data_IF_000452277384
#
_entry.id   IF_000452277384
#
_cell.length_a   1.000
_cell.length_b   1.000
_cell.length_c   1.000
_cell.angle_alpha   90.00
_cell.angle_beta   90.00
_cell.angle_gamma   90.00
#
_symmetry.space_group_name_H-M   'P 1'
#
loop_
_entity.id
_entity.type
_entity.pdbx_description
1 polymer ?
#
# COMPACT_ATOMS: atom_id res chain seq x y z
N UNK A 1 4.72 0.18 0.31
CA UNK A 1 5.33 -0.89 0.39
C UNK A 1 4.14 -2.06 0.17
N UNK A 2 4.63 -2.54 -0.97
CA UNK A 2 3.50 -3.43 -1.48
C UNK A 2 3.57 -4.58 -0.73
N UNK A 3 2.43 -5.23 -0.42
CA UNK A 3 1.87 -6.03 0.25
C UNK A 3 3.18 -7.45 0.07
N UNK A 4 3.60 -7.61 -1.01
CA UNK A 4 4.87 -8.59 -1.70
C UNK A 4 6.04 -8.31 -0.73
N UNK A 5 6.00 -7.78 0.02
CA UNK A 5 7.38 -7.58 1.39
C UNK A 5 7.16 -8.10 2.46
N UNK A 6 5.45 -8.40 2.77
CA UNK A 6 5.13 -8.90 4.08
C UNK A 6 4.80 -10.49 4.00
N UNK A 7 4.42 -10.72 2.37
CA UNK A 7 4.33 -11.89 2.01
C UNK A 7 5.47 -12.69 1.77
N UNK A 8 6.75 -12.62 1.75
CA UNK A 8 8.30 -12.51 1.26
C UNK A 8 8.47 -12.74 2.73
N UNK A 9 8.25 -11.67 3.73
CA UNK A 9 8.73 -12.03 5.11
C UNK A 9 7.68 -13.23 6.06
N UNK A 10 6.71 -13.31 5.30
CA UNK A 10 6.02 -14.95 5.96
C UNK A 10 6.19 -16.29 4.94
N UNK A 11 6.71 -15.77 3.84
CA UNK A 11 6.73 -17.40 3.16
C UNK A 11 8.36 -17.23 2.28
N UNK A 12 9.39 -17.16 3.21
CA UNK A 12 10.28 -16.76 2.04
C UNK A 12 10.80 -17.47 1.17
N UNK A 13 10.20 -18.80 0.69
CA UNK A 13 10.23 -19.37 -0.27
C UNK A 13 9.52 -19.29 -1.27
N UNK A 14 8.91 -18.39 -1.28
CA UNK A 14 7.80 -17.76 -2.33
C UNK A 14 8.69 -17.64 -3.20
N UNK A 15 8.18 -17.77 -5.09
CA UNK A 15 9.15 -17.28 -5.87
C UNK A 15 9.47 -15.60 -6.29
N UNK A 16 10.18 -15.30 -6.29
CA UNK A 16 10.61 -13.70 -6.79
C UNK A 16 10.02 -13.70 -8.34
N UNK A 17 9.22 -12.69 -8.22
CA UNK A 17 8.56 -12.05 -9.29
C UNK A 17 9.89 -11.72 -10.62
N UNK A 18 9.62 -12.43 -11.77
CA UNK A 18 10.42 -11.85 -12.81
C UNK A 18 9.90 -10.40 -12.75
N UNK A 19 11.08 -9.10 -12.50
CA UNK A 19 10.98 -7.59 -12.45
C UNK A 19 10.59 -7.48 -13.47
N UNK A 20 11.06 -7.28 -14.63
CA UNK A 20 11.03 -6.40 -15.71
C UNK A 20 9.21 -6.71 -16.30
N UNK A 21 8.77 -8.09 -16.77
CA UNK A 21 7.12 -7.88 -16.45
C UNK A 21 6.47 -7.42 -15.79
N UNK A 22 7.26 -7.33 -14.64
CA UNK A 22 5.69 -7.04 -13.05
C UNK A 22 6.11 -5.55 -13.45
N UNK A 23 7.43 -5.26 -13.55
CA UNK A 23 7.08 -3.44 -13.32
C UNK A 23 6.30 -3.07 -14.72
N UNK A 24 6.53 -3.51 -15.90
CA UNK A 24 5.83 -2.92 -16.47
C UNK A 24 4.20 -2.54 -16.95
N UNK A 25 3.77 -4.31 -16.20
CA UNK A 25 2.48 -4.33 -15.92
C UNK A 25 1.51 -3.21 -14.68
N UNK A 26 2.69 -2.92 -13.79
CA UNK A 26 2.26 -2.07 -12.65
C UNK A 26 2.46 -0.89 -13.32
N UNK A 27 3.59 -0.81 -13.99
CA UNK A 27 3.53 1.01 -14.91
C UNK A 27 2.28 1.26 -15.42
N UNK A 28 1.89 0.64 -16.56
CA UNK A 28 0.52 0.82 -17.29
C UNK A 28 -0.38 0.69 -16.31
N UNK A 29 -0.66 -0.05 -15.58
CA UNK A 29 -1.94 -0.31 -14.47
C UNK A 29 -2.20 1.08 -13.50
N UNK A 30 -1.25 1.40 -13.13
CA UNK A 30 -0.85 2.77 -11.96
C UNK A 30 -1.26 4.08 -13.12
N UNK A 31 -0.46 4.42 -14.25
CA UNK A 31 -0.72 5.66 -15.02
C UNK A 31 -2.36 5.15 -15.63
N UNK A 32 -2.68 4.34 -15.76
CA UNK A 32 -4.20 4.00 -15.76
C UNK A 32 -4.98 4.34 -14.88
N UNK A 33 -4.42 4.11 -13.53
CA UNK A 33 -5.39 4.33 -12.24
C UNK A 33 -5.71 6.02 -12.49
N UNK A 34 -4.01 6.37 -12.21
CA UNK A 34 -3.89 8.06 -12.41
C UNK A 34 -5.09 8.79 -13.02
N UNK A 35 -4.98 8.41 -14.49
CA UNK A 35 -5.30 8.91 -15.41
C UNK A 35 -7.51 9.35 -15.13
N UNK A 36 -7.64 7.95 -14.67
CA UNK A 36 -9.11 7.52 -14.64
C UNK A 36 -9.48 8.51 -13.25
N UNK A 37 -8.71 8.22 -12.20
CA UNK A 37 -8.90 9.07 -11.07
C UNK A 37 -9.20 10.65 -11.36
N UNK A 38 -8.15 10.81 -12.27
CA UNK A 38 -8.04 12.66 -12.58
C UNK A 38 -9.04 12.78 -13.65
N UNK A 39 -9.51 12.24 -14.08
CA UNK A 39 -10.61 12.58 -15.27
C UNK A 39 -11.90 12.53 -14.07
N UNK A 40 -11.91 11.48 -13.63
CA UNK A 40 -13.14 11.13 -12.25
C UNK A 40 -13.23 12.53 -11.30
N UNK A 41 -12.29 13.20 -10.69
CA UNK A 41 -11.94 14.61 -10.23
C UNK A 41 -12.40 15.77 -11.31
N UNK A 42 -12.45 15.38 -12.19
CA UNK A 42 -12.34 16.86 -13.13
C UNK A 42 -13.69 16.81 -13.46
N UNK A 43 -14.38 15.58 -14.13
CA UNK A 43 -15.98 15.67 -14.85
C UNK A 43 -16.89 14.96 -13.96
N UNK A 44 -16.34 14.34 -12.67
CA UNK A 44 -17.06 13.83 -12.04
C UNK A 44 -17.04 14.84 -10.66
N UNK A 45 -16.86 14.84 -9.92
CA UNK A 45 -15.98 15.82 -8.74
C UNK A 45 -16.50 17.09 -9.16
N UNK A 46 -15.83 17.86 -9.90
CA UNK A 46 -15.51 19.09 -10.54
C UNK A 46 -15.34 19.69 -9.06
N UNK A 47 -14.21 19.85 -8.45
CA UNK A 47 -13.93 20.74 -7.14
C UNK A 47 -13.76 22.26 -7.81
N UNK A 48 -14.92 23.07 -6.70
CA UNK A 48 -14.66 24.20 -6.78
C UNK A 48 -13.27 25.19 -6.57
N UNK A 49 -12.27 25.40 -7.44
CA UNK A 49 -11.03 26.25 -7.42
C UNK A 49 -11.48 27.53 -7.61
N UNK A 50 -12.77 27.94 -7.63
CA UNK A 50 -12.60 29.49 -8.01
C UNK A 50 -12.35 29.63 -7.28
N UNK A 51 -12.53 29.70 -5.39
CA UNK A 51 -11.42 30.29 -4.66
C UNK A 51 -9.73 30.91 -4.87
N UNK A 52 -9.06 29.52 -5.95
CA UNK A 52 -7.77 29.50 -5.91
C UNK A 52 -7.21 30.64 -7.46
N UNK A 53 -8.66 31.20 -8.46
CA UNK A 53 -8.36 31.99 -9.55
C UNK A 53 -7.74 33.01 -9.14
N UNK A 54 -7.54 33.92 -8.29
CA UNK A 54 -7.08 35.14 -7.95
C UNK A 54 -6.02 35.20 -7.15
N UNK A 55 -5.63 33.65 -6.47
CA UNK A 55 -4.63 33.16 -5.68
C UNK A 55 -2.91 33.77 -6.20
N UNK A 56 -2.51 34.93 -6.10
CA UNK A 56 -1.15 34.94 -5.89
C UNK A 56 -0.43 35.07 -4.48
N UNK A 57 0.77 33.42 -5.27
CA UNK A 57 1.35 33.04 -4.12
C UNK A 57 2.12 34.25 -3.57
N UNK A 58 2.19 34.44 -2.20
CA UNK A 58 3.35 35.40 -1.64
C UNK A 58 4.76 35.53 -2.17
N UNK A 59 5.21 36.16 -2.93
CA UNK A 59 6.60 36.01 -3.27
C UNK A 59 7.79 35.92 -1.82
N UNK A 60 7.22 35.42 -1.42
CA UNK A 60 8.14 35.21 -0.62
C UNK A 60 9.45 34.27 -0.94
N UNK A 61 10.57 35.10 -1.27
CA UNK A 61 11.72 34.32 -1.44
C UNK A 61 12.74 34.26 0.35
N UNK A 62 11.80 33.07 1.06
CA UNK A 62 12.55 33.44 2.56
C UNK A 62 12.82 31.80 2.41
N UNK A 63 14.47 32.30 2.63
CA UNK A 63 15.57 31.06 2.25
C UNK A 63 15.22 29.95 3.75
N UNK A 64 15.40 29.25 3.39
CA UNK A 64 15.30 28.16 4.17
C UNK A 64 16.14 28.44 5.57
N UNK A 65 15.13 28.19 6.79
CA UNK A 65 15.96 28.27 7.96
C UNK A 65 16.71 27.46 8.03
N UNK A 66 18.17 27.31 9.06
CA UNK A 66 19.34 26.61 9.54
C UNK A 66 18.18 25.74 9.74
N UNK A 67 17.00 25.36 10.88
CA UNK A 67 16.08 24.40 11.20
C UNK A 67 15.35 23.68 10.10
N UNK A 68 15.01 24.03 9.04
CA UNK A 68 14.66 23.73 7.89
C UNK A 68 15.61 22.82 7.09
N UNK A 69 16.83 23.08 6.99
CA UNK A 69 18.26 22.71 6.62
C UNK A 69 18.16 21.21 7.35
N UNK A 70 18.10 21.17 8.48
CA UNK A 70 18.74 20.65 9.69
C UNK A 70 17.36 19.30 9.21
N UNK A 71 16.17 19.78 9.23
CA UNK A 71 15.13 18.53 8.85
C UNK A 71 14.98 17.89 7.79
N UNK A 72 15.57 18.81 6.73
CA UNK A 72 15.94 18.37 5.39
C UNK A 72 17.06 16.89 5.11
N UNK A 73 17.81 17.86 6.02
CA UNK A 73 19.22 16.46 5.85
C UNK A 73 19.18 15.44 6.76
N UNK A 74 17.99 15.77 7.57
CA UNK A 74 17.97 14.21 8.73
C UNK A 74 16.87 13.59 7.49
N UNK A 75 16.16 13.76 6.47
CA UNK A 75 15.04 13.15 5.65
C UNK A 75 15.31 12.76 4.54
N UNK A 76 16.79 13.54 4.16
CA UNK A 76 17.90 12.92 2.81
C UNK A 76 18.54 11.60 3.45
N UNK A 77 18.68 11.25 4.69
CA UNK A 77 19.67 10.67 5.24
C UNK A 77 18.76 9.08 5.81
N UNK A 78 17.34 9.68 6.29
CA UNK A 78 16.29 8.92 6.20
C UNK A 78 16.09 7.89 5.01
N UNK A 79 16.31 8.52 3.43
CA UNK A 79 15.83 7.85 2.47
C UNK A 79 16.76 7.65 1.91
N UNK A 80 18.12 7.84 1.93
CA UNK A 80 19.30 7.11 2.05
C UNK A 80 19.52 6.07 2.79
N UNK A 81 19.24 5.69 3.92
CA UNK A 81 19.28 4.42 4.87
C UNK A 81 18.27 3.37 4.11
N UNK A 82 17.19 4.01 4.21
CA UNK A 82 15.54 3.29 3.94
C UNK A 82 16.13 2.72 2.01
N UNK A 83 16.54 3.21 1.98
CA UNK A 83 17.07 2.53 0.04
C UNK A 83 18.12 2.02 -0.35
N UNK A 84 18.93 2.33 0.54
CA UNK A 84 20.54 1.89 0.92
C UNK A 84 20.73 0.16 0.29
N UNK A 85 19.41 -0.66 1.16
CA UNK A 85 19.40 -2.00 1.26
C UNK A 85 19.11 -2.65 -0.87
N UNK A 86 18.49 -1.76 -1.14
CA UNK A 86 17.99 -2.23 -2.18
C UNK A 86 19.01 -1.73 -3.47
N UNK A 87 19.97 -0.84 -2.98
CA UNK A 87 21.33 -0.68 -4.24
C UNK A 87 22.54 -1.44 -4.08
N UNK A 88 22.17 -2.24 -2.52
CA UNK A 88 23.91 -2.84 -2.54
C UNK A 88 23.96 -4.74 -2.95
N UNK A 89 24.79 -5.24 -3.04
CA UNK A 89 25.11 -6.26 -3.56
C UNK A 89 24.50 -7.29 -2.26
N UNK A 90 24.27 -8.49 -2.65
CA UNK A 90 24.27 -9.59 -1.48
C UNK A 90 25.24 -9.25 -0.84
N UNK A 91 25.22 -9.72 0.85
CA UNK A 91 26.19 -9.63 1.82
C UNK A 91 25.99 -9.32 3.05
N UNK A 92 26.95 -8.79 4.15
CA UNK A 92 26.51 -8.91 5.59
C UNK A 92 26.38 -7.03 5.65
N UNK A 93 26.50 -6.25 4.66
CA UNK A 93 26.70 -4.72 4.77
C UNK A 93 24.85 -4.83 4.17
N UNK A 94 24.43 -5.71 3.33
CA UNK A 94 23.00 -5.11 3.19
C UNK A 94 22.30 -6.14 3.96
N UNK A 95 22.96 -6.92 4.65
CA UNK A 95 21.89 -7.79 5.89
C UNK A 95 21.73 -6.97 7.05
N UNK A 96 23.09 -6.01 7.28
CA UNK A 96 22.80 -5.04 8.20
C UNK A 96 21.79 -4.02 8.29
N UNK A 97 22.03 -3.27 6.76
CA UNK A 97 21.02 -2.53 6.24
C UNK A 97 19.68 -2.64 6.07
N UNK A 98 19.28 -4.07 5.31
CA UNK A 98 18.00 -4.86 5.73
C UNK A 98 17.42 -4.91 7.34
N UNK A 99 18.16 -5.09 7.98
CA UNK A 99 17.74 -6.04 9.19
C UNK A 99 17.57 -4.59 10.33
N UNK A 100 18.36 -3.15 9.86
CA UNK A 100 18.41 -1.88 10.28
C UNK A 100 17.02 -1.88 9.49
N UNK A 101 16.73 -1.41 8.42
CA UNK A 101 15.50 -1.38 7.85
C UNK A 101 14.79 0.40 7.75
N UNK A 102 13.38 0.25 7.20
CA UNK A 102 13.12 1.84 7.44
C UNK A 102 12.65 2.11 9.15
N UNK A 103 12.47 1.32 10.08
CA UNK A 103 12.14 1.19 10.89
C UNK A 103 13.41 2.18 11.72
N UNK A 104 14.45 1.34 11.59
CA UNK A 104 15.86 1.93 12.64
C UNK A 104 15.92 3.32 11.65
N UNK A 105 16.08 3.14 10.31
CA UNK A 105 16.38 4.86 9.89
C UNK A 105 15.25 5.92 10.70
N UNK A 106 13.88 5.41 10.75
CA UNK A 106 13.16 6.25 11.59
C UNK A 106 13.68 6.76 12.99
N UNK A 107 13.88 5.50 13.72
CA UNK A 107 14.11 6.04 14.99
C UNK A 107 15.97 6.76 15.43
N UNK A 108 16.69 6.29 14.01
CA UNK A 108 17.54 7.20 14.63
C UNK A 108 17.58 8.85 13.94
N UNK A 109 16.72 8.90 13.00
CA UNK A 109 16.23 10.12 12.75
C UNK A 109 15.73 11.22 13.70
N UNK A 110 14.60 10.64 14.69
CA UNK A 110 14.15 10.61 16.24
C UNK A 110 15.46 10.97 17.14
N UNK A 111 15.89 9.84 17.16
CA UNK A 111 17.39 10.06 18.09
C UNK A 111 18.14 11.29 17.70
N UNK A 112 18.94 11.39 16.88
CA UNK A 112 19.17 12.95 16.32
C UNK A 112 18.56 14.22 16.73
N UNK A 113 17.21 14.16 16.07
CA UNK A 113 16.70 15.16 16.26
C UNK A 113 16.20 15.60 17.52
N UNK A 114 16.12 14.37 19.08
CA UNK A 114 16.07 14.96 20.36
C UNK A 114 17.37 15.34 20.99
N UNK A 115 18.41 14.72 20.39
CA UNK A 115 19.98 15.27 20.84
C UNK A 115 20.36 16.53 20.29
N UNK A 116 19.26 17.15 18.93
CA UNK A 116 20.39 18.59 18.58
C UNK A 116 19.72 19.54 19.42
N UNK A 117 20.09 20.88 19.31
CA UNK A 117 19.96 22.11 20.42
C UNK A 117 19.73 23.49 18.72
N UNK A 118 18.58 24.09 19.02
CA UNK A 118 18.54 25.02 18.33
C UNK A 118 19.78 26.21 18.65
N UNK A 119 19.76 27.31 17.89
CA UNK A 119 20.83 28.45 18.41
C UNK A 119 20.79 29.17 19.87
N UNK A 120 19.38 28.96 19.97
CA UNK A 120 19.02 29.51 21.39
C UNK A 120 19.35 28.68 22.56
N UNK A 121 20.28 27.55 22.62
CA UNK A 121 20.00 26.71 23.26
C UNK A 121 19.44 25.74 23.74
N UNK A 122 17.59 25.64 23.35
CA UNK A 122 16.85 25.08 23.14
C UNK A 122 16.74 24.03 22.50
N UNK A 123 15.86 22.68 23.59
CA UNK A 123 15.83 21.29 22.67
C UNK A 123 14.86 21.51 21.48
N UNK A 124 15.79 20.65 20.13
CA UNK A 124 15.31 21.09 18.75
C UNK A 124 14.05 20.40 18.61
N UNK A 125 13.86 18.99 19.48
CA UNK A 125 12.51 18.34 19.22
C UNK A 125 12.20 17.81 20.44
N UNK A 126 11.04 18.30 21.21
CA UNK A 126 10.83 17.12 22.72
C UNK A 126 10.24 16.17 22.21
N UNK A 127 10.38 14.92 23.61
CA UNK A 127 9.67 13.51 22.82
C UNK A 127 8.25 13.79 22.91
N UNK A 128 7.96 14.55 23.83
CA UNK A 128 6.62 14.57 24.26
C UNK A 128 5.73 15.40 22.69
N UNK A 129 6.29 16.14 21.81
CA UNK A 129 5.45 16.56 21.17
C UNK A 129 5.79 15.57 20.18
N UNK A 130 6.67 14.43 19.65
CA UNK A 130 6.58 13.97 18.67
C UNK A 130 5.34 12.78 18.69
N UNK A 131 5.48 12.34 20.33
CA UNK A 131 4.65 11.39 20.52
C UNK A 131 3.25 11.90 20.65
N UNK A 132 2.83 12.83 20.43
CA UNK A 132 1.50 13.69 20.30
C UNK A 132 1.04 13.17 18.54
N UNK A 133 2.46 13.47 17.67
CA UNK A 133 1.92 13.75 16.09
C UNK A 133 1.66 12.00 16.21
N UNK A 134 2.25 11.05 16.91
CA UNK A 134 2.25 9.85 16.38
C UNK A 134 0.61 8.97 16.40
N UNK A 135 0.86 8.68 15.28
CA UNK A 135 -0.89 8.28 15.03
C UNK A 135 -0.97 6.66 15.72
N UNK A 136 -1.30 6.55 17.34
CA UNK A 136 -0.99 5.51 18.36
C UNK A 136 -1.76 4.52 17.73
N UNK A 137 -2.89 5.02 17.34
CA UNK A 137 -4.38 3.69 17.28
C UNK A 137 -3.86 2.94 15.58
N UNK A 138 -3.12 3.82 14.55
CA UNK A 138 -2.34 3.05 13.39
C UNK A 138 -1.29 2.07 13.79
N UNK A 139 -0.54 2.28 14.96
CA UNK A 139 0.31 1.71 15.23
C UNK A 139 -0.36 0.26 16.13
N UNK A 140 -1.03 0.66 16.65
CA UNK A 140 -1.37 -0.40 17.37
C UNK A 140 -2.34 -1.55 16.21
N UNK A 141 -3.00 -0.36 15.27
CA UNK A 141 -4.00 -1.59 14.56
C UNK A 141 -2.97 -2.37 13.35
N UNK A 142 -1.88 -1.94 13.15
CA UNK A 142 -0.59 -2.79 12.39
C UNK A 142 -0.58 -3.97 13.19
N UNK A 143 -0.40 -3.69 14.30
CA UNK A 143 0.41 -4.55 15.34
C UNK A 143 -0.70 -6.11 16.00
N UNK A 144 -1.79 -5.50 15.65
CA UNK A 144 -2.96 -6.90 15.63
C UNK A 144 -3.11 -7.39 14.25
N UNK A 145 -3.04 -6.81 13.30
CA UNK A 145 -3.28 -6.90 11.97
C UNK A 145 -1.90 -8.01 11.48
N UNK A 146 -0.97 -8.24 12.01
CA UNK A 146 0.17 -9.10 11.95
C UNK A 146 -0.03 -10.24 12.49
N UNK A 147 -0.60 -10.21 13.56
CA UNK A 147 -1.05 -11.31 14.44
C UNK A 147 -2.11 -12.06 13.58
N UNK A 148 -3.08 -11.36 13.40
CA UNK A 148 -4.14 -11.70 12.13
C UNK A 148 -3.88 -12.70 11.16
N UNK A 149 -2.64 -11.67 10.27
CA UNK A 149 -2.18 -12.25 9.21
C UNK A 149 -0.98 -14.30 9.33
N UNK A 150 0.02 -13.68 10.48
CA UNK A 150 0.28 -14.78 10.82
C UNK A 150 -0.80 -15.64 11.37
N UNK A 151 -2.18 -16.14 12.13
CA UNK A 151 -3.05 -16.92 11.83
C UNK A 151 -3.60 -17.64 10.82
N UNK A 152 -4.14 -16.70 10.06
CA UNK A 152 -4.66 -17.15 8.64
C UNK A 152 -4.00 -17.91 7.64
N UNK A 153 -2.64 -17.80 8.05
CA UNK A 153 -1.55 -18.25 7.14
C UNK A 153 -1.16 -19.78 7.99
N UNK A 154 -1.23 -20.35 9.10
CA UNK A 154 -1.24 -21.16 9.55
C UNK A 154 -1.81 -22.21 9.01
N UNK A 155 -1.23 -23.29 8.42
CA UNK A 155 -1.94 -24.91 8.04
C UNK A 155 -2.58 -25.43 8.92
N UNK A 156 -2.38 -25.58 10.33
CA UNK A 156 -2.64 -26.43 11.29
C UNK A 156 -4.73 -25.60 11.25
N UNK A 157 -4.44 -24.46 11.06
CA UNK A 157 -6.00 -23.82 11.46
C UNK A 157 -6.76 -24.00 10.14
N UNK A 158 -5.93 -24.84 8.67
CA UNK A 158 -7.45 -24.92 7.72
C UNK A 158 -7.64 -24.16 7.08
N UNK A 159 -7.52 -22.92 7.33
CA UNK A 159 -8.29 -21.67 6.68
C UNK A 159 -7.70 -21.39 4.65
N UNK A 160 -6.59 -21.54 4.64
CA UNK A 160 -6.69 -21.89 3.74
C UNK A 160 -6.97 -22.55 1.93
N UNK A 161 -7.18 -24.11 2.86
CA UNK A 161 -8.07 -25.25 2.59
C UNK A 161 -8.96 -24.81 2.68
N UNK A 162 -9.80 -24.79 3.49
CA UNK A 162 -11.31 -23.95 2.73
C UNK A 162 -11.59 -23.26 2.35
N UNK A 163 -10.89 -22.05 2.15
CA UNK A 163 -10.74 -20.85 1.16
C UNK A 163 -10.81 -21.82 -0.36
N UNK A 164 -9.63 -22.23 -0.51
CA UNK A 164 -9.53 -22.98 -1.75
C UNK A 164 -10.52 -24.12 -1.99
N UNK A 165 -11.32 -24.71 -0.76
CA UNK A 165 -12.42 -25.74 -1.54
C UNK A 165 -13.67 -24.97 -1.80
N UNK A 166 -13.37 -24.01 -1.30
CA UNK A 166 -14.79 -22.86 -1.70
C UNK A 166 -14.28 -22.12 -3.03
N UNK A 167 -13.41 -22.03 -3.23
CA UNK A 167 -13.45 -21.32 -4.97
C UNK A 167 -12.91 -21.81 -5.70
N UNK A 168 -12.21 -22.91 -5.80
CA UNK A 168 -11.75 -23.87 -6.53
C UNK A 168 -13.06 -24.58 -7.87
N UNK A 169 -14.44 -24.85 -7.41
CA UNK A 169 -15.28 -25.19 -7.87
C UNK A 169 -16.15 -23.93 -8.92
N UNK A 170 -16.10 -22.72 -8.41
CA UNK A 170 -16.02 -21.62 -9.37
C UNK A 170 -15.34 -21.52 -10.11
N UNK A 171 -14.11 -21.13 -10.04
CA UNK A 171 -13.26 -20.80 -11.09
C UNK A 171 -12.67 -22.03 -11.94
N UNK A 172 -13.19 -23.02 -11.66
CA UNK A 172 -13.21 -24.38 -13.06
C UNK A 172 -14.06 -24.06 -13.41
N UNK A 173 -15.48 -23.65 -13.33
CA UNK A 173 -16.58 -23.64 -13.96
C UNK A 173 -16.97 -22.19 -15.18
N UNK A 174 -16.04 -21.69 -15.22
CA UNK A 174 -15.62 -20.36 -15.44
C UNK A 174 -14.92 -19.40 -16.72
N UNK A 175 -13.48 -20.71 -16.38
CA UNK A 175 -12.35 -20.47 -17.17
C UNK A 175 -11.71 -19.66 -16.45
N UNK A 176 -10.39 -19.11 -17.43
CA UNK A 176 -9.30 -17.91 -17.03
C UNK A 176 -9.38 -16.72 -16.64
N UNK A 177 -10.90 -16.02 -17.66
CA UNK A 177 -11.08 -14.86 -17.54
C UNK A 177 -12.40 -14.56 -16.54
N UNK A 178 -12.66 -15.82 -16.59
CA UNK A 178 -14.14 -15.76 -15.15
C UNK A 178 -13.52 -15.70 -14.14
N UNK A 179 -12.38 -16.69 -13.62
CA UNK A 179 -11.93 -16.83 -12.69
C UNK A 179 -10.88 -15.10 -11.75
N UNK A 180 -10.52 -14.69 -12.90
CA UNK A 180 -9.56 -13.68 -12.85
C UNK A 180 -10.83 -12.66 -12.60
N UNK A 181 -11.91 -12.24 -12.89
CA UNK A 181 -12.91 -11.51 -13.08
C UNK A 181 -13.24 -11.48 -11.35
N UNK A 182 -13.88 -12.58 -10.84
CA UNK A 182 -14.65 -13.20 -9.66
C UNK A 182 -13.39 -13.14 -8.78
N UNK A 183 -12.69 -13.45 -8.65
CA UNK A 183 -11.06 -13.12 -8.09
C UNK A 183 -10.97 -11.74 -7.58
N UNK A 184 -10.83 -11.16 -8.85
CA UNK A 184 -10.61 -9.33 -8.46
C UNK A 184 -12.04 -8.71 -7.52
N UNK A 185 -13.00 -8.99 -7.98
CA UNK A 185 -14.34 -8.52 -6.84
C UNK A 185 -14.12 -8.94 -5.64
N UNK A 186 -13.96 -10.40 -5.57
CA UNK A 186 -13.72 -10.77 -4.35
C UNK A 186 -12.26 -9.95 -3.42
N UNK A 187 -11.41 -10.18 -3.65
CA UNK A 187 -10.42 -9.07 -3.53
C UNK A 187 -11.20 -8.11 -3.18
N UNK A 188 -11.39 -6.89 -4.35
CA UNK A 188 -11.54 -5.31 -4.05
C UNK A 188 -12.77 -5.20 -3.05
N UNK A 189 -14.00 -6.18 -2.87
CA UNK A 189 -14.73 -5.56 -2.01
C UNK A 189 -13.93 -6.25 -0.80
N UNK A 190 -13.52 -7.59 -0.64
CA UNK A 190 -13.06 -8.31 0.65
C UNK A 190 -12.32 -6.75 1.18
N UNK A 191 -11.11 -6.32 0.43
CA UNK A 191 -10.44 -5.10 1.27
C UNK A 191 -11.01 -4.04 1.38
N UNK A 192 -11.97 -3.52 0.76
CA UNK A 192 -12.70 -2.66 1.57
C UNK A 192 -13.62 -2.64 3.14
N UNK A 193 -13.54 -3.62 3.29
CA UNK A 193 -14.27 -4.32 4.41
C UNK A 193 -13.48 -4.58 5.72
N UNK A 194 -12.62 -5.53 5.38
CA UNK A 194 -10.84 -5.98 5.86
C UNK A 194 -9.83 -5.22 5.56
N UNK A 195 -8.97 -5.49 6.31
CA UNK A 195 -7.01 -4.89 5.95
C UNK A 195 -6.82 -5.44 4.36
N UNK A 196 -6.48 -4.72 4.39
CA UNK A 196 -5.76 -4.78 2.87
C UNK A 196 -4.32 -5.71 3.04
N UNK A 197 -3.74 -5.80 3.80
CA UNK A 197 -2.17 -6.92 4.14
C UNK A 197 -3.16 -8.50 4.55
N UNK A 198 -4.35 -8.12 5.09
CA UNK A 198 -4.98 -9.35 5.69
C UNK A 198 -5.53 -10.41 3.99
N UNK A 199 -6.21 -9.74 3.15
CA UNK A 199 -6.76 -10.26 2.49
C UNK A 199 -6.02 -10.29 1.09
N UNK A 200 -4.58 -9.69 1.22
CA UNK A 200 -3.47 -10.12 -0.17
C UNK A 200 -3.25 -11.46 0.45
N UNK A 201 -2.69 -11.93 2.00
CA UNK A 201 -2.44 -13.15 2.45
C UNK A 201 -3.56 -14.24 2.16
N UNK A 202 -4.74 -13.74 2.67
CA UNK A 202 -5.70 -15.01 2.07
C UNK A 202 -5.76 -14.82 0.95
N UNK A 203 -5.54 -14.15 -0.36
CA UNK A 203 -5.86 -14.32 -1.88
C UNK A 203 -4.57 -14.79 -2.26
N UNK A 204 -2.70 -15.10 -1.45
CA UNK A 204 -1.87 -15.51 -1.67
C UNK A 204 -2.31 -17.10 -0.99
N UNK A 205 -3.04 -17.40 -0.21
CA UNK A 205 -2.91 -19.01 -0.08
C UNK A 205 -3.54 -19.88 -0.87
N UNK A 206 -4.33 -19.26 -1.50
CA UNK A 206 -5.43 -20.03 -2.96
C UNK A 206 -4.22 -19.82 -3.99
N UNK A 207 -3.81 -18.80 -4.28
CA UNK A 207 -2.95 -19.12 -5.44
C UNK A 207 -3.24 -20.08 -6.26
N UNK A 208 -1.64 -20.55 -5.43
CA UNK A 208 -1.43 -22.06 -6.13
C UNK A 208 -1.99 -22.83 -6.76
N UNK A 209 -3.24 -23.44 -5.93
CA UNK A 209 -4.34 -24.11 -6.69
C UNK A 209 -5.11 -23.70 -7.70
N UNK A 210 -5.34 -22.64 -7.33
CA UNK A 210 -6.02 -22.14 -9.04
C UNK A 210 -5.46 -21.96 -9.74
N UNK A 211 -4.20 -21.44 -10.04
CA UNK A 211 -3.25 -21.68 -10.82
C UNK A 211 -2.42 -22.99 -11.76
N UNK A 212 -2.80 -23.64 -10.81
CA UNK A 212 -2.37 -25.61 -11.31
C UNK A 212 -3.62 -25.87 -12.32
N UNK A 213 -5.19 -25.29 -11.66
CA UNK A 213 -6.26 -25.56 -12.42
C UNK A 213 -6.48 -24.88 -13.88
N UNK A 214 -5.95 -23.77 -13.34
CA UNK A 214 -6.00 -22.63 -14.96
C UNK A 214 -4.65 -22.94 -15.85
N UNK A 215 -3.47 -23.16 -15.54
CA UNK A 215 -2.33 -23.63 -16.75
C UNK A 215 -1.34 -22.04 -16.75
N UNK A 216 -1.80 -21.31 -15.57
CA UNK A 216 -1.31 -20.17 -15.40
C UNK A 216 -0.10 -19.66 -14.51
N UNK A 217 1.37 -19.18 -14.81
CA UNK A 217 1.71 -18.84 -14.11
C UNK A 217 1.41 -17.90 -12.73
N UNK A 218 1.59 -18.92 -11.67
CA UNK A 218 1.54 -18.62 -10.35
C UNK A 218 1.56 -16.56 -9.67
N UNK A 219 2.93 -16.71 -10.44
CA UNK A 219 3.97 -15.54 -10.30
C UNK A 219 2.95 -14.26 -11.33
N UNK A 220 2.88 -14.43 -12.58
CA UNK A 220 1.85 -13.29 -12.98
C UNK A 220 0.68 -12.93 -12.74
N UNK A 221 -0.27 -14.12 -12.05
CA UNK A 221 -0.90 -14.30 -11.41
C UNK A 221 -1.17 -13.47 -10.34
N UNK A 222 -0.62 -14.14 -9.41
CA UNK A 222 -0.46 -13.20 -7.47
C UNK A 222 -0.08 -11.40 -7.93
N UNK A 223 0.98 -11.49 -8.81
CA UNK A 223 1.38 -10.19 -8.79
C UNK A 223 -0.16 -9.32 -9.54
N UNK A 224 -1.06 -9.59 -10.28
CA UNK A 224 -2.11 -8.93 -10.72
C UNK A 224 -2.98 -8.57 -9.46
N UNK A 225 -3.64 -10.17 -9.28
CA UNK A 225 -4.64 -10.13 -8.03
C UNK A 225 -4.33 -9.28 -6.74
N UNK A 226 -2.70 -9.09 -6.31
CA UNK A 226 -2.48 -8.08 -5.35
C UNK A 226 -3.35 -6.38 -5.58
N UNK A 227 -3.13 -6.08 -6.68
CA UNK A 227 -3.28 -4.86 -7.36
C UNK A 227 -5.00 -4.30 -6.56
N UNK A 228 -6.00 -5.52 -6.32
CA UNK A 228 -7.54 -5.28 -5.84
C UNK A 228 -7.74 -4.96 -4.60
N UNK A 229 -6.54 -5.68 -3.86
CA UNK A 229 -6.32 -5.54 -2.48
C UNK A 229 -5.65 -4.67 -1.80
N UNK A 230 -4.88 -3.84 -2.65
CA UNK A 230 -4.27 -2.41 -2.31
C UNK A 230 -5.31 -1.37 -2.06
N UNK A 231 -6.65 -1.35 -2.83
CA UNK A 231 -7.28 -0.58 -2.93
C UNK A 231 -8.00 -0.48 -2.02
N UNK A 232 -7.85 -0.22 -0.52
CA UNK A 232 -8.88 -0.16 0.31
C UNK A 232 -9.18 0.94 1.21
N UNK A 233 -9.93 1.61 0.29
CA UNK A 233 -10.33 3.50 0.79
C UNK A 233 -11.34 3.36 1.17
N UNK A 234 -12.64 2.53 1.42
CA UNK A 234 -13.90 2.56 1.78
C UNK A 234 -14.08 2.59 3.39
N UNK A 235 -13.87 1.81 4.26
CA UNK A 235 -13.32 1.67 5.54
C UNK A 235 -11.99 2.35 6.56
N UNK A 236 -12.47 2.92 7.38
CA UNK A 236 -11.34 3.52 8.34
C UNK A 236 -10.20 2.27 8.53
N UNK A 237 -11.27 1.10 8.55
CA UNK A 237 -10.31 -0.08 9.27
C UNK A 237 -9.80 -0.74 8.07
N UNK A 238 -10.05 -0.37 6.52
CA UNK A 238 -9.45 -0.85 5.31
C UNK A 238 -7.82 -0.85 5.03
N UNK A 239 -7.50 -0.02 5.60
CA UNK A 239 -5.84 0.50 5.91
C UNK A 239 -5.60 1.94 6.22
N UNK A 240 -3.81 1.74 6.61
CA UNK A 240 -3.20 2.59 7.55
C UNK A 240 -4.11 4.32 6.50
N UNK A 241 -3.77 4.27 5.37
CA UNK A 241 -4.12 5.25 4.27
C UNK A 241 -5.72 5.87 4.74
N UNK A 242 -6.59 4.76 4.64
CA UNK A 242 -8.01 5.08 4.90
C UNK A 242 -7.92 5.29 6.19
N UNK A 243 -7.63 4.99 7.45
CA UNK A 243 -7.61 5.53 8.75
C UNK A 243 -7.06 6.99 8.70
N UNK A 244 -6.39 7.21 8.31
CA UNK A 244 -5.77 8.60 7.86
C UNK A 244 -6.34 9.72 7.41
N UNK A 245 -7.12 9.04 6.24
CA UNK A 245 -8.07 10.37 5.38
C UNK A 245 -9.48 10.21 5.98
N UNK A 246 -9.36 9.45 7.15
CA UNK A 246 -10.84 9.29 8.26
C UNK A 246 -10.32 10.27 9.25
N UNK A 247 -9.39 10.03 9.50
CA UNK A 247 -8.82 11.53 11.08
C UNK A 247 -9.16 12.67 10.36
N UNK A 248 -9.00 12.88 9.02
CA UNK A 248 -9.40 14.53 8.32
C UNK A 248 -10.54 14.80 8.54
N UNK A 249 -11.36 14.04 9.02
CA UNK A 249 -12.87 14.47 8.96
C UNK A 249 -12.97 14.88 10.54
N UNK A 250 -11.97 14.50 11.55
CA UNK A 250 -12.35 15.22 12.79
C UNK A 250 -11.64 16.58 12.85
N UNK A 251 -10.86 17.28 11.70
CA UNK A 251 -10.49 18.36 11.54
C UNK A 251 -11.31 18.71 10.73
N UNK A 252 -12.69 18.54 10.16
CA UNK A 252 -13.56 19.10 9.17
C UNK A 252 -12.90 19.39 8.11
N UNK A 253 -11.95 18.83 7.59
CA UNK A 253 -11.19 19.12 6.15
C UNK A 253 -12.16 18.18 5.07
N UNK A 254 -12.71 17.31 5.33
CA UNK A 254 -13.55 16.39 4.65
C UNK A 254 -14.92 15.43 5.41
N UNK A 255 -16.01 15.51 4.82
CA UNK A 255 -16.92 14.60 5.25
C UNK A 255 -16.69 13.30 4.88
N UNK A 256 -17.37 12.67 5.74
CA UNK A 256 -17.70 10.93 5.56
C UNK A 256 -18.17 10.39 4.70
N UNK A 257 -19.58 11.19 4.14
CA UNK A 257 -20.52 11.11 3.27
C UNK A 257 -19.72 11.07 1.72
N UNK A 258 -18.50 12.42 1.98
CA UNK A 258 -17.84 12.75 0.72
C UNK A 258 -16.71 11.21 -0.04
N UNK A 259 -16.52 10.89 1.42
CA UNK A 259 -15.27 9.98 1.60
C UNK A 259 -15.64 8.58 0.89
N UNK A 260 -16.97 8.43 1.35
CA UNK A 260 -17.81 7.37 0.59
C UNK A 260 -18.50 6.93 0.08
N UNK A 261 -18.45 7.87 -0.51
CA UNK A 261 -19.19 8.42 -2.09
C UNK A 261 -18.27 8.22 -2.57
N UNK A 262 -17.53 8.68 -2.71
CA UNK A 262 -16.25 8.80 -3.35
C UNK A 262 -15.44 7.65 -3.53
N UNK A 263 -15.50 6.89 -2.49
CA UNK A 263 -14.68 5.55 -2.74
C UNK A 263 -15.21 4.73 -3.24
N UNK A 264 -16.59 4.17 -3.31
CA UNK A 264 -17.79 3.54 -3.73
C UNK A 264 -17.78 4.00 -5.66
N UNK A 265 -17.57 5.06 -5.93
CA UNK A 265 -17.57 5.39 -7.44
C UNK A 265 -16.03 4.94 -7.79
N UNK A 266 -14.65 5.26 -7.18
CA UNK A 266 -13.54 4.55 -7.59
C UNK A 266 -13.62 2.94 -7.62
N UNK A 267 -14.42 2.26 -6.58
CA UNK A 267 -14.15 1.13 -6.37
C UNK A 267 -14.83 0.46 -7.58
N UNK A 268 -16.14 1.30 -8.00
CA UNK A 268 -16.61 0.23 -9.11
C UNK A 268 -15.93 0.65 -10.63
N UNK A 269 -15.21 1.34 -10.59
CA UNK A 269 -14.56 2.16 -11.49
C UNK A 269 -12.77 1.24 -12.16
N UNK A 270 -12.77 1.05 -10.80
CA UNK A 270 -11.37 0.09 -10.33
C UNK A 270 -11.61 -1.20 -10.77
N UNK A 271 -12.35 -2.35 -10.39
CA UNK A 271 -12.84 -3.30 -10.36
C UNK A 271 -12.82 -3.20 -12.16
N UNK A 272 -13.81 -2.55 -12.90
CA UNK A 272 -13.37 -3.14 -14.60
C UNK A 272 -11.87 -2.38 -14.80
N UNK A 273 -11.39 -1.32 -14.05
CA UNK A 273 -9.89 -1.61 -14.73
C UNK A 273 -9.06 -2.78 -14.61
N UNK A 274 -8.92 -2.92 -13.25
CA UNK A 274 -8.30 -4.52 -12.68
C UNK A 274 -8.51 -5.38 -13.58
N UNK A 275 -10.01 -6.11 -13.89
CA UNK A 275 -10.44 -6.76 -14.99
C UNK A 275 -9.80 -6.84 -16.04
N UNK A 276 -10.18 -5.52 -16.91
CA UNK A 276 -9.63 -5.35 -18.33
C UNK A 276 -8.22 -5.22 -18.84
N UNK A 277 -7.78 -4.43 -17.96
CA UNK A 277 -6.33 -4.10 -17.94
C UNK A 277 -5.27 -4.98 -17.16
N UNK A 278 -5.83 -5.39 -16.00
CA UNK A 278 -5.14 -6.51 -15.43
C UNK A 278 -5.10 -7.67 -16.22
N UNK A 279 -5.89 -8.44 -16.89
CA UNK A 279 -6.37 -9.54 -17.62
C UNK A 279 -5.26 -9.46 -18.72
N UNK A 280 -5.56 -8.23 -19.51
CA UNK A 280 -4.57 -8.07 -20.58
C UNK A 280 -3.22 -8.18 -20.22
N UNK A 281 -2.79 -7.62 -19.40
CA UNK A 281 -1.26 -7.55 -18.97
C UNK A 281 -1.18 -9.29 -18.25
N UNK A 282 -1.69 -10.02 -18.06
CA UNK A 282 -1.97 -11.89 -17.16
C UNK A 282 -0.67 -12.32 -17.96
N UNK A 283 -0.38 -12.46 -19.40
CA UNK A 283 0.85 -12.97 -20.07
C UNK A 283 2.44 -11.89 -20.09
N UNK A 284 2.00 -10.79 -19.97
CA UNK A 284 3.22 -9.99 -19.64
C UNK A 284 4.17 -10.23 -18.34
N UNK A 285 2.98 -10.72 -17.52
CA UNK A 285 3.55 -10.28 -15.87
C UNK A 285 3.96 -12.22 -15.96
N UNK A 286 3.39 -12.88 -16.55
CA UNK A 286 3.93 -14.38 -16.39
C UNK A 286 5.40 -14.96 -17.57
N UNK A 287 5.81 -13.95 -18.05
CA UNK A 287 6.87 -14.25 -19.06
C UNK A 287 8.44 -12.88 -18.72
#
# INVERSE_FOLDING_TARGET
MSNFGLFQGMNPDAPMFHSGGYLISSLLMDTALVVVVWLLIRFVIKPDVTKLKNYEAPKTKTKFTRDQNRALGILIMFFVIALLPSLLPTGAVKDFFSNFGVIGAAYLGVAIALIMRNEDGTPYMKFIDVAKCVPWHIIFMIGTLMVLCSTFSDPELGIGEALTMAITPIVESIGLFGSFAVLVIIATVATNILDNSLVSVLIMTVIGPVCGTLGVSPSGYAALLERPCEFAILTPAASPGAAMLYGETEEGWVNKKTIVSFASICICVFIVLFILIGFGTVNLAGK
#
